data_IF_007452623537
#
_entry.id   IF_007452623537
#
_cell.length_a   1.000
_cell.length_b   1.000
_cell.length_c   1.000
_cell.angle_alpha   90.00
_cell.angle_beta   90.00
_cell.angle_gamma   90.00
#
_symmetry.space_group_name_H-M   'P 1'
#
loop_
_entity.id
_entity.type
_entity.pdbx_description
1 polymer ?
#
# COMPACT_ATOMS: atom_id res chain seq x y z
N UNK A 1 12.83 12.97 -22.86
CA UNK A 1 13.24 12.35 -22.47
C UNK A 1 12.75 12.30 -21.13
N UNK A 2 12.13 11.34 -20.62
CA UNK A 2 11.51 11.74 -19.13
C UNK A 2 12.89 10.50 -18.49
N UNK A 3 13.48 11.04 -17.37
CA UNK A 3 14.44 10.18 -16.68
C UNK A 3 14.24 9.36 -16.07
N UNK A 4 14.34 8.18 -15.98
CA UNK A 4 13.99 7.12 -15.26
C UNK A 4 13.89 7.08 -14.41
N UNK A 5 13.02 6.89 -13.07
CA UNK A 5 12.63 7.35 -11.66
C UNK A 5 14.35 6.67 -10.55
N UNK A 6 14.56 6.88 -9.88
CA UNK A 6 15.59 7.04 -9.11
C UNK A 6 15.42 6.18 -8.52
N UNK A 7 16.16 4.65 -8.06
CA UNK A 7 15.45 3.91 -6.41
C UNK A 7 15.58 4.17 -5.01
N UNK A 8 15.88 5.57 -5.00
CA UNK A 8 15.96 6.51 -3.75
C UNK A 8 15.03 7.56 -3.74
N UNK A 9 13.88 7.01 -4.52
CA UNK A 9 12.53 8.60 -4.29
C UNK A 9 11.86 7.82 -3.67
N UNK A 10 11.89 6.58 -3.24
CA UNK A 10 10.64 5.74 -1.97
C UNK A 10 10.83 6.04 -0.59
N UNK A 11 10.36 7.40 -0.80
CA UNK A 11 9.74 7.65 0.35
C UNK A 11 8.72 7.14 1.29
N UNK A 12 9.03 6.50 2.44
CA UNK A 12 8.05 5.39 2.92
C UNK A 12 6.81 5.92 3.33
N UNK A 13 5.74 5.18 3.15
CA UNK A 13 4.55 5.76 3.66
C UNK A 13 4.30 5.36 5.25
N UNK A 14 4.13 5.37 5.99
CA UNK A 14 3.51 5.16 6.88
C UNK A 14 2.24 4.80 7.28
N UNK A 15 2.07 3.82 8.03
CA UNK A 15 0.78 3.12 8.30
C UNK A 15 -1.15 4.10 8.53
N UNK A 16 -0.68 5.08 8.72
CA UNK A 16 -2.04 6.48 9.03
C UNK A 16 -1.72 6.97 7.57
N UNK A 17 -1.02 7.37 7.04
CA UNK A 17 -1.09 7.62 5.35
C UNK A 17 -1.28 6.46 4.37
N UNK A 18 -1.01 5.44 4.69
CA UNK A 18 -1.85 3.93 3.91
C UNK A 18 -3.30 4.41 4.32
N UNK A 19 -3.71 4.38 5.04
CA UNK A 19 -4.89 4.53 5.88
C UNK A 19 -5.34 5.28 4.69
N UNK A 20 -5.14 6.75 5.01
CA UNK A 20 -5.44 7.97 3.96
C UNK A 20 -5.43 7.52 2.97
N UNK A 21 -4.44 6.87 1.95
CA UNK A 21 -4.89 6.77 0.43
C UNK A 21 -6.07 5.98 0.58
N UNK A 22 -6.20 4.73 1.09
CA UNK A 22 -7.35 3.14 0.75
C UNK A 22 -8.25 4.50 1.27
N UNK A 23 -8.61 5.04 2.19
CA UNK A 23 -10.02 5.87 2.15
C UNK A 23 -10.17 6.81 0.93
N UNK A 24 -9.39 7.53 0.09
CA UNK A 24 -9.22 7.93 -1.03
C UNK A 24 -9.68 7.34 -2.24
N UNK A 25 -8.87 6.21 -2.08
CA UNK A 25 -9.33 5.35 -3.16
C UNK A 25 -10.16 4.61 -3.44
N UNK A 26 -10.78 4.04 -1.95
CA UNK A 26 -12.55 3.91 -2.07
C UNK A 26 -13.40 4.98 -2.37
N UNK A 27 -13.03 6.34 -1.96
CA UNK A 27 -13.83 7.42 -2.41
C UNK A 27 -14.14 6.92 -4.02
N UNK A 28 -12.65 7.26 -4.73
CA UNK A 28 -12.60 7.28 -6.50
C UNK A 28 -13.52 5.84 -6.85
N UNK A 29 -13.55 5.21 -6.41
CA UNK A 29 -14.03 3.16 -6.66
C UNK A 29 -15.87 3.53 -6.22
N UNK A 30 -16.39 5.16 -5.47
CA UNK A 30 -17.65 5.05 -5.46
C UNK A 30 -18.31 5.08 -4.46
N UNK A 31 -17.51 4.80 -3.54
CA UNK A 31 -18.06 4.18 -2.16
C UNK A 31 -18.22 5.52 -1.15
N UNK A 32 -19.60 5.24 -0.65
CA UNK A 32 -20.22 6.88 0.19
C UNK A 32 -19.26 7.15 1.47
N UNK A 33 -18.86 8.49 1.57
CA UNK A 33 -17.86 8.72 2.58
C UNK A 33 -18.61 7.90 4.30
N UNK A 34 -19.73 8.35 4.29
CA UNK A 34 -20.57 8.07 5.34
C UNK A 34 -20.22 6.08 5.99
N UNK A 35 -20.08 5.48 4.49
CA UNK A 35 -19.86 4.38 5.03
C UNK A 35 -18.62 3.91 4.96
N UNK A 36 -17.46 4.43 5.47
CA UNK A 36 -15.77 4.13 5.17
C UNK A 36 -15.93 4.44 6.70
N UNK A 37 -15.31 3.57 7.59
CA UNK A 37 -14.98 3.63 8.54
C UNK A 37 -13.75 3.22 9.02
N UNK A 38 -12.89 3.92 9.85
CA UNK A 38 -11.20 3.14 10.11
C UNK A 38 -11.67 2.89 10.97
N UNK A 39 -10.29 1.87 12.04
CA UNK A 39 -10.07 1.22 12.94
C UNK A 39 -11.22 0.34 13.57
N UNK A 40 -11.62 -0.46 12.57
CA UNK A 40 -13.34 -0.94 13.09
C UNK A 40 -13.28 -2.22 13.58
N UNK A 41 -14.04 -2.26 15.22
CA UNK A 41 -13.87 -4.05 15.52
C UNK A 41 -14.94 -4.91 14.70
N UNK A 42 -14.24 -5.82 13.67
CA UNK A 42 -15.51 -6.73 12.82
C UNK A 42 -15.23 -8.10 14.27
N UNK A 43 -16.08 -7.91 15.05
CA UNK A 43 -16.37 -9.63 15.90
C UNK A 43 -15.01 -8.80 16.56
N UNK A 44 -13.72 -10.42 16.70
CA UNK A 44 -12.58 -10.70 17.35
C UNK A 44 -11.67 -9.84 17.07
N UNK A 45 -11.66 -9.25 15.59
CA UNK A 45 -10.27 -8.32 15.29
C UNK A 45 -10.65 -6.92 14.58
N UNK A 46 -9.66 -5.95 14.63
CA UNK A 46 -10.10 -4.30 14.45
C UNK A 46 -8.89 -4.91 12.80
N UNK A 47 -9.80 -4.13 12.19
CA UNK A 47 -9.39 -4.30 10.57
C UNK A 47 -9.23 -2.04 10.93
N UNK A 48 -7.87 -1.97 9.60
CA UNK A 48 -7.53 -0.85 9.56
C UNK A 48 -8.58 0.35 8.83
N UNK A 49 -9.19 -0.62 7.58
CA UNK A 49 -11.00 0.35 6.98
C UNK A 49 -11.28 -0.85 6.45
N UNK A 50 -12.72 -0.26 6.86
CA UNK A 50 -13.91 -0.69 6.70
C UNK A 50 -14.87 -0.34 5.73
N UNK A 51 -15.29 -0.77 4.41
CA UNK A 51 -16.20 0.20 3.97
C UNK A 51 -17.51 -0.58 3.28
N UNK A 52 -18.89 -0.09 3.52
CA UNK A 52 -19.89 -0.50 3.42
C UNK A 52 -20.35 0.00 2.15
N UNK A 53 -20.68 -1.11 1.19
CA UNK A 53 -21.17 -1.03 -0.04
C UNK A 53 -21.63 -2.17 -1.11
N UNK A 54 -21.38 -1.65 -2.37
CA UNK A 54 -22.13 -3.09 -3.66
C UNK A 54 -21.60 -4.14 -3.14
N UNK A 55 -20.15 -4.23 -2.87
CA UNK A 55 -19.50 -5.06 -2.12
C UNK A 55 -18.72 -4.34 -1.07
N UNK A 56 -18.94 -5.37 0.73
CA UNK A 56 -18.43 -5.06 1.49
C UNK A 56 -17.26 -5.17 1.40
N UNK A 57 -16.39 -4.22 1.77
CA UNK A 57 -14.45 -4.45 1.39
C UNK A 57 -13.63 -4.12 3.02
N UNK A 58 -12.69 -5.19 3.16
CA UNK A 58 -11.97 -4.69 4.74
C UNK A 58 -10.49 -4.39 3.92
N UNK A 59 -9.85 -3.18 4.35
CA UNK A 59 -8.62 -3.28 4.19
C UNK A 59 -7.31 -3.11 4.95
N UNK A 60 -6.35 -4.14 5.14
CA UNK A 60 -5.32 -3.83 5.95
C UNK A 60 -4.24 -3.84 5.48
N UNK A 61 -4.09 -2.41 6.20
CA UNK A 61 -2.52 -1.28 5.82
C UNK A 61 -1.33 -2.22 6.27
N UNK A 62 -0.14 -2.31 5.28
CA UNK A 62 0.47 -2.98 5.98
C UNK A 62 1.91 -1.92 5.76
N UNK A 63 2.67 -1.47 6.72
CA UNK A 63 3.83 -0.45 6.20
C UNK A 63 5.27 -0.85 6.41
N UNK A 64 6.32 -1.54 5.44
CA UNK A 64 7.71 -1.67 5.53
C UNK A 64 8.62 -0.96 5.82
N UNK A 65 9.13 -0.60 7.11
CA UNK A 65 9.66 0.59 7.39
C UNK A 65 11.39 0.41 7.96
N UNK A 66 11.58 -1.19 8.04
CA UNK A 66 13.19 -1.32 8.05
C UNK A 66 14.22 -1.75 6.77
N UNK A 67 13.36 -2.45 6.04
CA UNK A 67 14.17 -3.22 4.82
C UNK A 67 14.36 -2.45 3.87
N UNK A 68 13.66 -1.03 3.25
CA UNK A 68 13.87 -0.60 2.11
C UNK A 68 15.48 0.24 2.22
N UNK A 69 15.40 1.11 3.73
CA UNK A 69 16.64 2.03 3.64
C UNK A 69 18.06 1.15 3.67
N UNK A 70 17.98 0.09 4.39
CA UNK A 70 19.18 -0.69 4.64
C UNK A 70 19.77 -0.94 3.53
N UNK A 71 18.56 -1.52 2.75
CA UNK A 71 19.16 -1.69 1.61
C UNK A 71 19.87 -1.34 0.44
N UNK A 72 19.05 0.07 0.22
CA UNK A 72 19.28 0.83 -0.49
C UNK A 72 20.85 1.61 0.04
N UNK A 73 20.75 1.65 0.95
CA UNK A 73 22.13 2.32 1.86
C UNK A 73 23.57 1.28 1.39
N UNK A 74 23.64 -0.13 1.55
CA UNK A 74 24.05 -1.01 1.55
C UNK A 74 24.79 -1.07 0.19
N UNK A 75 23.83 -1.15 -1.34
CA UNK A 75 23.41 -1.54 -2.38
C UNK A 75 24.43 -0.53 -3.49
N UNK A 76 24.09 0.85 -2.79
CA UNK A 76 24.85 1.93 -3.42
C UNK A 76 26.10 1.91 -3.30
N UNK A 77 26.29 1.81 -2.28
CA UNK A 77 28.03 1.40 -1.41
C UNK A 77 28.90 0.22 -2.19
N UNK A 78 28.11 -1.10 -2.70
CA UNK A 78 28.44 -1.83 -3.65
C UNK A 78 28.42 -2.08 -5.41
N UNK A 79 27.52 -0.46 -5.37
CA UNK A 79 27.67 -0.36 -7.44
C UNK A 79 26.46 -1.16 -7.81
N UNK A 80 25.27 -1.54 -6.87
CA UNK A 80 24.27 -1.95 -7.43
C UNK A 80 23.80 -3.79 -6.63
N UNK A 81 22.57 -3.69 -7.37
CA UNK A 81 21.80 -5.02 -6.52
C UNK A 81 20.55 -5.55 -7.19
N UNK A 82 20.04 -6.79 -6.68
CA UNK A 82 18.80 -6.52 -6.96
C UNK A 82 17.93 -6.86 -5.35
N UNK A 83 16.70 -6.44 -5.58
CA UNK A 83 15.59 -6.23 -4.23
C UNK A 83 14.56 -7.09 -4.19
N UNK A 84 14.33 -8.09 -3.33
CA UNK A 84 13.13 -8.94 -3.24
C UNK A 84 13.18 -8.37 -1.74
N UNK A 85 11.50 -8.30 -1.89
CA UNK A 85 10.54 -8.58 -1.06
C UNK A 85 10.08 -9.31 -0.96
N UNK A 86 10.16 -10.65 0.12
CA UNK A 86 9.33 -12.04 -0.21
C UNK A 86 8.57 -12.08 1.22
N UNK A 87 7.50 -12.38 0.91
CA UNK A 87 6.53 -12.34 2.15
C UNK A 87 5.22 -13.33 1.57
N UNK A 88 4.54 -14.21 2.97
CA UNK A 88 3.71 -15.00 2.88
C UNK A 88 2.86 -14.57 1.38
N UNK A 89 1.84 -15.59 0.71
CA UNK A 89 0.42 -15.60 0.23
C UNK A 89 -0.52 -15.00 0.96
N UNK A 90 -1.21 -13.51 0.99
CA UNK A 90 -2.10 -13.71 1.88
C UNK A 90 -3.41 -13.75 1.22
N UNK A 91 -4.26 -14.10 1.85
CA UNK A 91 -5.69 -14.80 1.22
C UNK A 91 -6.59 -13.35 1.05
N UNK A 92 -6.39 -12.59 0.16
CA UNK A 92 -6.67 -11.31 -0.39
C UNK A 92 -7.28 -11.44 -1.41
N UNK A 93 -8.47 -11.05 -1.97
CA UNK A 93 -9.17 -10.71 -3.21
C UNK A 93 -8.21 -9.56 -4.08
N UNK A 94 -7.43 -8.74 -3.67
CA UNK A 94 -6.23 -7.74 -4.66
C UNK A 94 -5.37 -6.88 -3.24
N UNK A 95 -4.10 -7.28 -4.30
CA UNK A 95 -3.07 -6.78 -3.20
C UNK A 95 -3.31 -4.72 -3.31
N UNK A 96 -3.02 -3.73 -2.91
CA UNK A 96 -2.51 -2.55 -3.20
C UNK A 96 -1.72 -2.01 -2.94
N UNK A 97 -0.22 -1.85 -4.01
CA UNK A 97 0.84 -1.38 -3.60
C UNK A 97 0.96 0.29 -3.62
N UNK A 98 1.09 1.29 -2.90
CA UNK A 98 1.02 1.93 -3.06
C UNK A 98 2.45 3.18 -2.59
N UNK A 99 2.49 3.66 -4.18
CA UNK A 99 3.91 4.56 -4.54
C UNK A 99 3.65 5.86 -4.42
N UNK A 100 4.43 6.37 -3.08
CA UNK A 100 4.58 8.16 -3.37
C UNK A 100 5.62 8.49 -3.97
N UNK A 101 5.43 9.24 -5.10
CA UNK A 101 6.13 9.94 -5.64
C UNK A 101 6.90 10.79 -5.40
N UNK A 102 7.42 11.76 -6.27
CA UNK A 102 8.43 12.69 -5.65
C UNK A 102 7.38 14.03 -5.07
N UNK A 103 6.22 14.26 -5.89
CA UNK A 103 5.63 15.78 -5.92
C UNK A 103 4.87 14.88 -4.45
N UNK A 104 5.01 14.41 -3.89
CA UNK A 104 4.04 14.10 -2.53
C UNK A 104 2.55 13.59 -2.70
N UNK A 105 2.78 13.23 -4.44
CA UNK A 105 1.09 12.33 -4.30
C UNK A 105 1.42 10.81 -4.40
N UNK A 106 0.48 10.00 -3.76
CA UNK A 106 0.57 8.42 -3.78
C UNK A 106 -0.54 8.13 -5.56
N UNK A 107 0.44 7.11 -5.49
CA UNK A 107 -0.32 6.27 -6.61
C UNK A 107 -0.75 4.93 -6.08
N UNK A 108 -2.04 4.38 -6.59
CA UNK A 108 -1.90 2.93 -6.27
C UNK A 108 -2.36 1.97 -7.03
N UNK A 109 -1.46 0.76 -7.01
CA UNK A 109 -1.45 -0.05 -8.14
C UNK A 109 -1.74 -1.43 -7.47
N UNK A 110 -3.03 -1.70 -8.16
CA UNK A 110 -4.03 -2.83 -8.30
C UNK A 110 -3.42 -3.97 -8.65
N UNK A 111 -3.06 -5.00 -7.81
CA UNK A 111 -3.11 -6.52 -8.22
C UNK A 111 -3.66 -7.75 -7.61
N UNK A 112 -4.34 -7.85 -8.48
CA UNK A 112 -5.66 -8.73 -8.07
C UNK A 112 -5.05 -10.09 -7.68
N UNK A 113 -5.57 -11.17 -7.14
CA UNK A 113 -5.51 -12.30 -7.05
C UNK A 113 -5.17 -12.97 -8.48
N UNK A 114 -4.24 -13.82 -8.53
CA UNK A 114 -4.07 -15.04 -9.49
C UNK A 114 -5.39 -15.85 -9.54
N UNK A 115 -5.88 -16.07 -10.94
CA UNK A 115 -6.72 -16.86 -10.85
C UNK A 115 -5.73 -18.50 -11.52
N UNK A 116 -6.66 -19.37 -10.51
CA UNK A 116 -5.72 -20.84 -11.01
C UNK A 116 -6.05 -21.16 -12.11
#
# INVERSE_FOLDING_TARGET
>A
MGSKPSPTDFKFTSHNNLRRVAIRQLLEEGYPKERIQVDVDLNTKRVDVFADGEKPTIIECKSFKHTNEYASKYLRREGGGRRVLCQPFFDVDEMWLVYRTKKNKYIVIKVPRPQE
#
